data_IF_488924264152
#
_entry.id   IF_488924264152
#
_cell.length_a   1.000
_cell.length_b   1.000
_cell.length_c   1.000
_cell.angle_alpha   90.00
_cell.angle_beta   90.00
_cell.angle_gamma   90.00
#
_symmetry.space_group_name_H-M   'P 1'
#
loop_
_entity.id
_entity.type
_entity.pdbx_description
1 polymer ?
#
# COMPACT_ATOMS: atom_id res chain seq x y z
N UNK A 1 -8.70 9.83 -15.99
CA UNK A 1 -7.41 8.17 -15.60
C UNK A 1 -8.38 7.04 -15.29
N UNK A 2 -7.70 5.66 -16.02
CA UNK A 2 -8.44 4.67 -15.41
C UNK A 2 -6.92 3.99 -14.04
N UNK A 3 -7.40 3.93 -13.19
CA UNK A 3 -7.13 3.75 -11.67
C UNK A 3 -6.99 2.06 -11.47
N UNK A 4 -6.31 1.25 -11.26
CA UNK A 4 -6.46 0.44 -10.39
C UNK A 4 -5.85 0.10 -8.78
N UNK A 5 -7.17 -0.01 -8.21
CA UNK A 5 -7.22 0.22 -6.65
C UNK A 5 -7.46 -1.25 -6.05
N UNK A 6 -6.09 -1.57 -5.38
CA UNK A 6 -5.41 -3.15 -4.36
C UNK A 6 -6.20 -2.71 -3.10
N UNK A 7 -7.37 -3.57 -2.74
CA UNK A 7 -7.46 -3.03 -1.49
C UNK A 7 -8.56 -2.08 -1.38
N UNK A 8 -9.49 -1.26 -2.34
CA UNK A 8 -10.22 -0.45 -1.96
C UNK A 8 -11.58 -0.27 -1.11
N UNK A 9 -11.77 -1.76 -1.01
CA UNK A 9 -12.93 -1.69 -0.31
C UNK A 9 -12.43 -2.27 1.40
N UNK A 10 -11.69 -2.29 1.88
CA UNK A 10 -10.98 -2.01 3.01
C UNK A 10 -10.93 -0.31 3.72
N UNK A 11 -10.65 -0.18 5.46
CA UNK A 11 -11.05 0.82 5.92
C UNK A 11 -10.39 2.80 5.30
N UNK A 12 -9.12 2.58 4.74
CA UNK A 12 -8.73 3.19 4.22
C UNK A 12 -8.96 3.33 2.90
N UNK A 13 -8.96 1.85 2.05
CA UNK A 13 -9.53 1.77 0.63
C UNK A 13 -10.56 2.68 0.56
N UNK A 14 -11.98 2.40 0.74
CA UNK A 14 -12.95 3.20 0.71
C UNK A 14 -12.91 4.54 0.88
N UNK A 15 -12.34 5.17 1.42
CA UNK A 15 -12.21 6.66 1.06
C UNK A 15 -11.28 7.31 -0.12
N UNK A 16 -10.06 6.49 -0.18
CA UNK A 16 -9.29 6.82 -1.40
C UNK A 16 -10.76 6.54 -2.44
N UNK A 17 -10.68 5.49 -2.74
CA UNK A 17 -11.80 4.88 -3.45
C UNK A 17 -13.19 6.24 -4.06
N UNK A 18 -13.51 6.40 -3.00
CA UNK A 18 -14.45 7.31 -2.87
C UNK A 18 -13.97 8.42 -3.41
N UNK A 19 -13.29 9.20 -3.31
CA UNK A 19 -12.20 10.20 -3.96
C UNK A 19 -11.80 10.22 -5.30
N UNK A 20 -11.50 8.99 -5.84
CA UNK A 20 -11.09 9.09 -7.14
C UNK A 20 -12.34 8.36 -8.29
N UNK A 21 -13.01 7.77 -7.60
CA UNK A 21 -14.61 7.45 -8.31
C UNK A 21 -14.97 8.55 -9.05
N UNK A 22 -15.11 10.02 -8.72
CA UNK A 22 -15.80 11.22 -9.04
C UNK A 22 -14.96 11.64 -10.22
N UNK A 23 -14.40 11.45 -10.51
CA UNK A 23 -13.55 12.25 -11.82
C UNK A 23 -12.52 10.96 -12.86
N UNK A 24 -12.57 9.37 -12.46
CA UNK A 24 -11.88 8.48 -13.20
C UNK A 24 -12.67 6.94 -13.49
N UNK A 25 -12.24 6.52 -14.23
CA UNK A 25 -12.42 4.81 -14.26
C UNK A 25 -11.46 4.48 -13.14
N UNK A 26 -12.33 3.47 -11.95
CA UNK A 26 -12.26 2.45 -11.16
C UNK A 26 -12.16 0.79 -11.25
N UNK A 27 -11.10 0.07 -11.30
CA UNK A 27 -11.11 -0.94 -11.12
C UNK A 27 -10.54 -1.13 -9.87
N UNK A 28 -11.14 -1.82 -9.22
CA UNK A 28 -10.58 -2.19 -7.66
C UNK A 28 -10.50 -3.81 -7.77
N UNK A 29 -9.54 -4.11 -7.34
CA UNK A 29 -9.08 -5.52 -6.76
C UNK A 29 -9.00 -5.57 -5.05
N UNK A 30 -9.35 -6.89 -5.28
CA UNK A 30 -9.06 -7.39 -3.79
C UNK A 30 -9.05 -8.96 -3.45
N UNK A 31 -8.68 -9.46 -2.06
CA UNK A 31 -9.14 -11.14 -2.29
C UNK A 31 -10.47 -11.43 -2.07
N UNK A 32 -11.30 -10.67 -1.29
CA UNK A 32 -12.83 -11.27 -0.96
C UNK A 32 -13.95 -10.32 -1.48
N UNK A 33 -13.28 -8.62 -1.90
CA UNK A 33 -14.17 -8.19 -2.64
C UNK A 33 -13.50 -7.61 -3.63
N UNK A 34 -14.27 -7.05 -4.41
CA UNK A 34 -14.06 -5.97 -5.75
C UNK A 34 -14.66 -6.45 -7.68
N UNK A 35 -14.15 -5.71 -8.28
CA UNK A 35 -13.89 -6.25 -9.48
C UNK A 35 -13.88 -7.37 -10.41
N UNK A 36 -12.32 -7.53 -9.73
CA UNK A 36 -11.31 -8.50 -9.65
C UNK A 36 -10.84 -9.26 -8.41
N UNK A 37 -10.51 -10.49 -8.73
CA UNK A 37 -10.25 -11.07 -7.28
C UNK A 37 -8.61 -11.10 -7.57
N UNK A 38 -7.86 -11.14 -6.65
CA UNK A 38 -6.46 -11.18 -6.32
C UNK A 38 -5.86 -11.59 -5.12
N UNK A 39 -4.87 -12.01 -4.60
CA UNK A 39 -4.45 -12.54 -3.77
C UNK A 39 -2.88 -12.01 -3.92
N UNK A 40 -2.49 -10.86 -3.71
CA UNK A 40 -1.24 -10.38 -3.48
C UNK A 40 0.25 -11.19 -3.01
N UNK A 41 -0.25 -12.00 -1.98
CA UNK A 41 0.87 -13.19 -1.58
C UNK A 41 1.59 -14.33 -2.55
N UNK A 42 0.22 -14.33 -3.98
CA UNK A 42 0.42 -15.31 -4.86
C UNK A 42 0.54 -14.46 -6.17
N UNK A 43 2.21 -14.24 -7.38
CA UNK A 43 2.55 -13.95 -8.21
C UNK A 43 1.70 -13.82 -9.38
N UNK A 44 1.48 -15.16 -9.79
CA UNK A 44 0.70 -15.69 -10.28
C UNK A 44 -1.09 -15.08 -10.77
N UNK A 45 -1.51 -14.72 -9.21
CA UNK A 45 -2.68 -14.43 -9.38
C UNK A 45 -2.57 -12.67 -9.30
N UNK A 46 -1.54 -12.14 -9.26
CA UNK A 46 -1.25 -10.74 -9.47
C UNK A 46 -1.27 -10.62 -11.12
N UNK A 47 -0.31 -11.35 -11.69
CA UNK A 47 -0.18 -11.47 -13.36
C UNK A 47 -1.74 -11.61 -14.16
N UNK A 48 -2.35 -12.94 -13.23
CA UNK A 48 -3.78 -12.50 -13.91
C UNK A 48 -4.52 -11.58 -13.41
N UNK A 49 -4.89 -10.71 -12.40
CA UNK A 49 -5.20 -9.57 -12.33
C UNK A 49 -4.97 -8.43 -13.52
N UNK A 50 -3.76 -8.30 -13.95
CA UNK A 50 -3.31 -7.27 -14.80
C UNK A 50 -3.58 -7.56 -16.08
N UNK A 51 -3.33 -9.11 -16.46
CA UNK A 51 -4.07 -9.42 -17.74
C UNK A 51 -5.56 -9.10 -17.70
N UNK A 52 -6.58 -9.25 -16.62
CA UNK A 52 -7.76 -8.50 -17.11
C UNK A 52 -8.15 -7.32 -16.72
N UNK A 53 -6.93 -6.54 -16.48
CA UNK A 53 -6.96 -4.84 -15.85
C UNK A 53 -6.86 -4.22 -17.34
N UNK A 54 -5.82 -4.98 -18.16
CA UNK A 54 -5.44 -4.39 -18.94
C UNK A 54 -4.53 -3.21 -18.79
N UNK A 55 -4.40 -2.10 -19.72
CA UNK A 55 -3.50 -0.81 -19.16
C UNK A 55 -4.10 0.43 -18.41
N UNK A 56 -3.62 1.16 -17.67
CA UNK A 56 -3.86 1.79 -16.75
C UNK A 56 -2.85 3.11 -16.78
N UNK A 57 -3.56 4.20 -16.12
CA UNK A 57 -2.56 4.96 -15.72
C UNK A 57 -1.81 5.31 -14.19
N UNK A 58 -2.69 4.50 -12.85
CA UNK A 58 -2.21 4.43 -12.02
C UNK A 58 -2.56 3.76 -11.30
N UNK A 59 -1.61 2.73 -10.52
CA UNK A 59 -1.99 1.92 -9.38
C UNK A 59 -1.63 2.04 -8.27
N UNK A 60 -3.07 1.22 -7.32
CA UNK A 60 -2.75 1.95 -5.59
C UNK A 60 -2.67 0.52 -4.87
N UNK A 61 -2.20 0.73 -3.90
CA UNK A 61 -1.87 -0.80 -3.00
C UNK A 61 -2.58 -0.35 -1.74
N UNK A 62 -3.25 -0.64 -1.26
CA UNK A 62 -3.59 -0.49 0.03
C UNK A 62 -4.09 -1.94 0.19
N UNK A 63 -3.37 -2.81 0.19
CA UNK A 63 -3.37 -4.31 0.56
C UNK A 63 -2.03 -4.84 1.78
N UNK A 64 -2.45 -5.88 2.21
CA UNK A 64 -1.43 -6.26 2.69
C UNK A 64 -1.38 -6.94 4.30
N UNK A 65 -0.80 -7.97 4.77
CA UNK A 65 -1.29 -8.20 6.23
C UNK A 65 0.57 -8.80 6.90
N UNK A 66 0.33 -8.41 8.39
CA UNK A 66 1.91 -8.99 8.96
C UNK A 66 1.67 -9.57 10.40
N UNK A 67 1.76 -10.44 11.00
CA UNK A 67 1.42 -11.08 12.26
C UNK A 67 1.84 -9.77 13.33
N UNK A 68 0.43 -9.42 14.18
CA UNK A 68 1.27 -8.68 15.28
C UNK A 68 1.20 -9.74 16.37
N UNK A 69 2.07 -9.82 17.37
CA UNK A 69 2.36 -11.14 18.62
C UNK A 69 3.80 -10.72 19.40
N UNK A 70 3.49 -10.73 20.44
CA UNK A 70 5.08 -10.76 21.75
C UNK A 70 6.52 -11.33 20.58
N UNK A 71 7.17 -10.34 20.49
CA UNK A 71 8.66 -11.29 19.93
C UNK A 71 8.80 -12.16 20.59
N UNK A 72 8.44 -13.40 21.48
CA UNK A 72 9.44 -14.35 21.74
C UNK A 72 7.61 -15.68 21.43
N UNK A 73 6.53 -15.15 21.21
CA UNK A 73 5.54 -15.78 20.59
C UNK A 73 5.55 -15.68 19.25
N UNK A 74 6.58 -14.87 18.18
CA UNK A 74 6.61 -15.04 16.86
C UNK A 74 7.30 -16.32 16.24
N UNK A 75 7.14 -16.93 15.39
CA UNK A 75 7.63 -17.98 14.76
C UNK A 75 7.82 -17.64 13.48
N UNK A 76 8.97 -18.36 12.76
CA UNK A 76 9.64 -17.72 11.88
C UNK A 76 8.10 -17.95 10.40
N UNK A 77 7.52 -18.91 10.40
CA UNK A 77 6.36 -18.58 9.82
C UNK A 77 5.15 -17.48 10.45
N UNK A 78 5.35 -17.02 10.64
CA UNK A 78 4.79 -15.96 11.33
C UNK A 78 5.34 -14.50 10.69
N UNK A 79 6.45 -14.37 10.64
CA UNK A 79 7.28 -13.71 9.80
C UNK A 79 6.91 -13.92 7.98
N UNK A 80 6.83 -14.91 7.61
CA UNK A 80 6.78 -14.83 6.21
C UNK A 80 5.00 -14.52 6.01
N UNK A 81 3.98 -14.76 6.55
CA UNK A 81 3.05 -13.82 6.31
C UNK A 81 3.43 -12.34 5.99
N UNK A 82 4.46 -11.74 6.46
CA UNK A 82 4.63 -10.53 6.24
C UNK A 82 5.24 -10.08 4.92
N UNK A 83 6.18 -11.29 5.08
CA UNK A 83 7.26 -11.05 4.16
C UNK A 83 6.27 -11.04 2.93
N UNK A 84 5.55 -12.91 2.49
CA UNK A 84 4.77 -12.66 1.30
C UNK A 84 3.69 -11.88 0.98
N UNK A 85 2.56 -11.66 2.05
CA UNK A 85 1.58 -10.38 1.48
C UNK A 85 2.26 -9.08 1.41
N UNK A 86 2.69 -9.02 2.57
CA UNK A 86 3.17 -7.60 2.90
C UNK A 86 3.98 -6.40 1.46
N UNK A 87 5.23 -7.13 2.26
CA UNK A 87 6.45 -7.37 1.16
C UNK A 87 6.59 -7.75 -0.51
N UNK A 88 6.49 -9.10 -0.45
CA UNK A 88 6.93 -9.62 -1.96
C UNK A 88 5.47 -9.19 -2.64
N UNK A 89 4.21 -9.02 -1.55
CA UNK A 89 3.31 -8.70 -2.56
C UNK A 89 3.26 -7.33 -3.02
N UNK A 90 3.55 -5.99 -2.32
CA UNK A 90 3.71 -4.83 -3.30
C UNK A 90 5.19 -4.89 -4.16
N UNK A 91 5.93 -5.40 -3.51
CA UNK A 91 7.10 -5.79 -4.78
C UNK A 91 6.85 -6.08 -5.82
N UNK A 92 6.10 -7.33 -5.83
CA UNK A 92 5.82 -8.09 -7.33
C UNK A 92 4.16 -7.21 -8.23
N UNK A 93 3.86 -6.11 -7.36
CA UNK A 93 2.68 -5.43 -8.62
C UNK A 93 3.89 -4.22 -8.75
N UNK A 94 4.51 -3.75 -8.44
CA UNK A 94 5.84 -2.66 -9.28
C UNK A 94 6.38 -3.95 -10.20
N UNK A 95 6.62 -4.70 -10.23
CA UNK A 95 7.67 -5.94 -10.91
C UNK A 95 6.44 -5.76 -12.04
N UNK A 96 5.39 -6.65 -11.74
CA UNK A 96 4.74 -6.79 -12.69
C UNK A 96 4.32 -5.65 -13.66
N UNK A 97 3.52 -4.72 -12.68
CA UNK A 97 2.36 -3.73 -12.94
C UNK A 97 2.78 -2.67 -13.61
N UNK A 98 4.57 -2.59 -13.74
CA UNK A 98 4.65 -1.39 -14.55
C UNK A 98 4.90 -1.89 -16.11
N UNK A 99 4.55 -3.25 -16.33
CA UNK A 99 4.37 -3.57 -18.02
C UNK A 99 2.83 -3.11 -18.26
N UNK A 100 1.74 -2.93 -17.41
CA UNK A 100 0.64 -2.00 -17.57
C UNK A 100 0.07 -0.85 -16.87
N UNK A 101 1.31 -0.12 -17.11
CA UNK A 101 1.16 1.80 -16.97
C UNK A 101 1.58 2.09 -18.10
N UNK A 102 0.27 3.02 -18.37
CA UNK A 102 0.80 4.45 -19.44
C UNK A 102 1.99 4.85 -18.90
N UNK A 103 2.92 5.33 -20.04
CA UNK A 103 3.76 6.40 -20.09
C UNK A 103 3.24 7.58 -18.76
N UNK A 104 4.41 7.56 -17.88
CA UNK A 104 4.54 8.74 -17.14
C UNK A 104 3.19 8.50 -15.72
N UNK A 105 2.80 6.93 -15.96
CA UNK A 105 1.86 6.55 -14.30
C UNK A 105 2.72 6.54 -13.47
N UNK A 106 1.30 5.91 -12.54
CA UNK A 106 2.35 5.86 -11.29
C UNK A 106 1.94 4.89 -10.44
N UNK A 107 2.60 4.28 -9.99
CA UNK A 107 2.54 3.54 -8.45
C UNK A 107 2.55 3.96 -6.99
N UNK A 108 1.52 3.35 -6.55
CA UNK A 108 1.12 3.81 -4.85
C UNK A 108 1.24 2.88 -4.37
N UNK A 109 2.62 2.50 -3.41
CA UNK A 109 2.18 1.70 -2.42
C UNK A 109 2.02 1.99 -0.98
N UNK A 110 1.68 1.28 -0.16
CA UNK A 110 1.10 1.65 1.62
C UNK A 110 1.68 1.25 2.88
N UNK A 111 2.34 1.76 3.39
CA UNK A 111 2.76 0.89 4.82
C UNK A 111 2.38 1.88 5.92
N UNK A 112 2.86 1.64 6.94
CA UNK A 112 2.57 2.35 8.05
C UNK A 112 3.98 2.78 8.72
N UNK A 113 3.46 3.83 10.24
CA UNK A 113 4.71 4.16 11.14
C UNK A 113 5.49 3.95 11.53
N UNK A 114 5.15 2.39 11.58
CA UNK A 114 5.61 1.00 12.13
C UNK A 114 7.20 0.76 11.71
N UNK A 115 7.62 1.44 10.21
CA UNK A 115 8.67 1.62 9.89
C UNK A 115 9.74 2.73 10.59
N UNK A 116 9.17 3.49 11.43
CA UNK A 116 9.88 4.70 12.07
C UNK A 116 10.16 4.86 12.85
N UNK A 117 8.47 4.22 13.32
CA UNK A 117 8.10 4.63 14.94
C UNK A 117 7.14 3.13 15.70
N UNK A 118 7.93 2.01 15.92
CA UNK A 118 7.51 1.06 16.04
C UNK A 118 6.65 0.56 17.58
N UNK A 119 5.78 0.08 17.84
CA UNK A 119 5.10 0.17 19.14
C UNK A 119 5.38 -1.69 19.30
N UNK A 120 4.78 -1.95 20.97
CA UNK A 120 5.12 -3.33 20.89
C UNK A 120 4.23 -4.36 20.05
N UNK A 121 4.79 -5.68 19.94
CA UNK A 121 3.86 -6.63 19.43
C UNK A 121 4.07 -6.67 17.88
N UNK A 122 4.96 -5.80 17.01
CA UNK A 122 5.05 -5.29 15.43
C UNK A 122 6.23 -5.12 15.05
N UNK A 123 6.94 -6.27 15.40
CA UNK A 123 8.56 -6.69 15.11
C UNK A 123 8.65 -7.03 13.66
N UNK A 124 7.46 -7.87 13.27
CA UNK A 124 7.03 -8.26 11.98
C UNK A 124 6.20 -7.33 10.67
N UNK A 125 5.63 -6.43 11.16
CA UNK A 125 5.01 -5.17 10.20
C UNK A 125 6.26 -4.03 10.15
N UNK A 126 6.61 -3.72 11.13
CA UNK A 126 7.85 -3.00 11.50
C UNK A 126 8.84 -2.87 10.15
N UNK A 127 9.23 -4.38 10.42
CA UNK A 127 10.79 -5.40 9.50
C UNK A 127 9.55 -5.14 7.63
N UNK A 128 8.73 -5.55 7.64
CA UNK A 128 7.75 -5.48 6.29
C UNK A 128 7.77 -4.17 5.86
N UNK A 129 7.16 -3.22 6.37
CA UNK A 129 7.03 -1.49 6.20
C UNK A 129 8.70 -0.66 5.77
N UNK A 130 9.14 -1.16 6.76
CA UNK A 130 10.76 -0.43 6.40
C UNK A 130 11.57 -1.29 5.00
N UNK A 131 11.19 -2.34 4.92
CA UNK A 131 11.94 -3.17 3.48
C UNK A 131 11.18 -2.90 2.23
N UNK A 132 9.63 -1.88 2.29
CA UNK A 132 9.34 -1.51 1.42
C UNK A 132 9.68 -0.27 1.45
N UNK A 133 9.75 0.62 2.42
CA UNK A 133 10.19 2.26 2.43
C UNK A 133 11.83 1.71 1.56
N UNK A 134 12.93 0.84 1.53
CA UNK A 134 14.13 0.70 1.05
C UNK A 134 13.87 0.47 -0.45
N UNK A 135 12.87 -0.32 -0.62
CA UNK A 135 12.64 -0.85 -1.91
C UNK A 135 12.19 0.41 -2.82
N UNK A 136 10.78 1.05 -2.20
CA UNK A 136 10.56 2.39 -3.26
C UNK A 136 11.69 3.19 -3.89
N UNK A 137 12.53 3.68 -2.83
CA UNK A 137 13.70 4.72 -3.04
C UNK A 137 14.37 3.82 -3.96
N UNK A 138 15.15 2.72 -3.91
CA UNK A 138 15.75 2.40 -4.23
C UNK A 138 15.04 1.48 -6.27
N UNK A 139 13.95 1.42 -6.35
CA UNK A 139 13.11 1.11 -7.62
C UNK A 139 13.06 2.47 -8.99
N UNK A 140 12.84 3.42 -7.67
CA UNK A 140 12.57 4.71 -7.72
C UNK A 140 14.00 5.29 -9.01
N UNK A 141 14.83 4.87 -8.75
CA UNK A 141 16.88 5.22 -9.61
C UNK A 141 16.46 4.31 -10.80
N UNK A 142 15.59 2.95 -10.69
CA UNK A 142 15.55 1.82 -12.24
C UNK A 142 14.66 1.92 -13.32
N UNK A 143 13.17 2.29 -12.46
CA UNK A 143 12.46 2.16 -13.39
C UNK A 143 11.88 3.03 -14.52
N UNK A 144 11.70 3.23 -15.57
CA UNK A 144 11.85 4.11 -17.13
C UNK A 144 10.37 4.20 -17.42
N UNK A 145 10.28 4.96 -18.67
CA UNK A 145 9.52 5.49 -19.14
C UNK A 145 8.50 6.46 -18.37
N UNK A 146 8.90 7.14 -17.51
CA UNK A 146 8.81 7.95 -16.23
C UNK A 146 7.58 7.60 -15.72
N UNK A 147 7.51 6.15 -15.33
CA UNK A 147 6.81 5.97 -14.29
C UNK A 147 7.44 6.63 -12.60
N UNK A 148 6.48 6.68 -11.81
CA UNK A 148 6.82 7.19 -10.41
C UNK A 148 6.43 6.16 -9.82
N UNK A 149 6.92 6.03 -8.68
CA UNK A 149 6.51 4.72 -7.54
C UNK A 149 7.09 5.00 -6.23
N UNK A 150 5.80 6.15 -5.50
CA UNK A 150 5.70 6.32 -4.33
C UNK A 150 5.16 5.42 -3.22
N UNK A 151 5.80 5.89 -1.76
CA UNK A 151 4.73 4.99 -0.93
C UNK A 151 3.98 5.52 0.21
N UNK A 152 2.96 5.48 0.17
CA UNK A 152 2.48 6.53 1.50
C UNK A 152 2.23 5.64 3.37
N UNK A 153 3.04 6.01 3.99
CA UNK A 153 3.39 6.03 5.57
C UNK A 153 2.65 6.21 6.17
N UNK A 154 1.09 5.35 7.15
CA UNK A 154 -0.10 6.01 7.97
C UNK A 154 0.36 6.07 9.21
N UNK A 155 0.75 6.95 10.16
CA UNK A 155 0.44 6.89 11.31
C UNK A 155 -1.35 6.29 11.92
N UNK A 156 -1.29 5.98 12.85
CA UNK A 156 -3.10 5.91 13.19
C UNK A 156 -4.23 6.72 12.67
N UNK A 157 -5.25 6.19 11.93
CA UNK A 157 -5.99 6.95 10.86
C UNK A 157 -7.04 6.79 12.40
N UNK A 158 -8.12 7.73 11.98
CA UNK A 158 -9.00 8.13 13.05
C UNK A 158 -9.99 7.02 12.68
N UNK A 159 -10.45 6.31 12.08
CA UNK A 159 -11.14 5.53 11.62
C UNK A 159 -10.63 4.03 12.47
N UNK A 160 -9.54 3.80 12.74
CA UNK A 160 -9.39 2.78 13.75
C UNK A 160 -8.87 3.08 14.89
N UNK A 161 -9.06 4.63 15.21
CA UNK A 161 -7.89 4.53 16.75
C UNK A 161 -8.88 4.11 17.45
N UNK A 162 -10.24 3.39 17.80
CA UNK A 162 -10.61 2.99 18.99
C UNK A 162 -9.85 1.60 19.32
N UNK A 163 -10.04 1.40 17.42
CA UNK A 163 -9.22 -0.31 17.74
C UNK A 163 -7.46 -0.60 18.30
N UNK A 164 -6.48 0.22 18.29
CA UNK A 164 -5.67 0.69 18.15
C UNK A 164 -4.64 1.51 18.89
N UNK A 165 -5.37 2.58 19.59
CA UNK A 165 -5.00 3.49 20.40
C UNK A 165 -4.21 3.20 22.24
N UNK A 166 -4.63 1.77 22.27
CA UNK A 166 -3.63 1.27 23.67
C UNK A 166 -2.41 0.78 23.10
N UNK A 167 -2.33 0.47 22.00
CA UNK A 167 -0.79 0.21 21.14
C UNK A 167 0.19 1.67 21.01
N UNK A 168 -0.45 2.73 20.56
CA UNK A 168 0.04 4.14 20.27
C UNK A 168 0.00 5.04 21.34
N UNK A 169 0.41 5.07 22.60
CA UNK A 169 -0.10 5.75 23.66
C UNK A 169 1.18 7.28 22.79
N UNK A 170 0.46 8.31 22.99
CA UNK A 170 0.80 9.72 22.83
C UNK A 170 0.65 10.19 21.29
N UNK A 171 -0.10 9.53 20.65
CA UNK A 171 -0.38 9.40 18.97
C UNK A 171 -1.62 9.99 19.07
N UNK A 172 -1.49 11.32 17.96
CA UNK A 172 -2.95 11.71 17.55
C UNK A 172 -3.60 10.74 16.16
N UNK A 173 -4.74 10.59 16.61
CA UNK A 173 -5.75 10.01 14.52
C UNK A 173 -5.18 10.74 13.57
N UNK A 174 -4.65 10.24 12.56
CA UNK A 174 -4.74 11.30 11.52
C UNK A 174 -6.31 11.50 11.28
N UNK A 175 -6.48 12.50 10.79
CA UNK A 175 -7.91 12.60 9.64
C UNK A 175 -7.92 12.04 8.30
N UNK A 176 -9.14 11.28 8.04
CA UNK A 176 -9.15 10.56 6.81
C UNK A 176 -8.84 11.60 5.33
N UNK A 177 -9.20 12.89 5.73
CA UNK A 177 -8.42 14.00 4.61
C UNK A 177 -7.52 13.92 4.43
N UNK A 178 -6.61 13.95 6.05
CA UNK A 178 -5.32 14.09 5.09
C UNK A 178 -4.84 13.02 4.61
N UNK A 179 -4.90 11.38 4.90
CA UNK A 179 -4.91 10.16 4.21
C UNK A 179 -5.05 10.85 2.91
N UNK A 180 -6.13 10.74 2.54
CA UNK A 180 -6.58 10.86 1.00
C UNK A 180 -5.61 11.70 0.40
N UNK A 181 -5.69 13.12 0.61
CA UNK A 181 -4.49 14.18 0.47
C UNK A 181 -3.22 13.38 0.14
N UNK A 182 -2.49 12.52 0.62
CA UNK A 182 -1.67 11.70 0.51
C UNK A 182 -1.16 11.19 -0.64
N UNK A 183 -2.44 10.34 -0.52
CA UNK A 183 -2.70 9.50 -2.21
C UNK A 183 -3.02 10.14 -3.40
N UNK A 184 -3.68 11.24 -3.20
CA UNK A 184 -3.72 12.28 -4.28
C UNK A 184 -2.56 13.15 -4.69
N UNK A 185 -2.04 13.16 -3.61
CA UNK A 185 -0.34 14.21 -4.25
C UNK A 185 1.20 13.12 -4.73
N UNK A 186 0.89 11.55 -4.25
CA UNK A 186 1.60 10.70 -5.08
C UNK A 186 0.86 10.32 -6.14
N UNK A 187 -0.66 9.94 -6.77
CA UNK A 187 -0.86 9.73 -8.13
C UNK A 187 -0.73 11.34 -9.46
N UNK A 188 -0.80 12.31 -8.36
CA UNK A 188 -1.46 13.25 -9.50
C UNK A 188 0.12 14.10 -9.33
N UNK A 189 0.98 14.14 -7.98
CA UNK A 189 2.43 15.20 -8.25
C UNK A 189 3.91 14.65 -8.71
N UNK A 190 4.53 15.22 -8.70
CA UNK A 190 5.90 14.68 -9.22
C UNK A 190 6.79 13.81 -8.64
N UNK A 191 6.39 13.56 -7.64
CA UNK A 191 7.30 12.63 -6.22
C UNK A 191 7.55 11.43 -6.97
N UNK A 192 8.58 11.09 -6.95
CA UNK A 192 8.99 9.55 -7.53
C UNK A 192 10.51 9.30 -6.06
N UNK A 193 10.35 7.90 -5.70
CA UNK A 193 10.90 7.15 -4.82
C UNK A 193 10.38 7.89 -3.54
N UNK A 194 9.75 8.66 -3.10
CA UNK A 194 8.72 9.01 -2.03
C UNK A 194 8.75 8.29 -1.09
N UNK A 195 8.82 8.69 0.28
CA UNK A 195 7.65 8.09 1.77
C UNK A 195 6.96 9.14 2.71
N UNK A 196 6.22 8.92 1.66
CA UNK A 196 5.46 10.32 2.15
C UNK A 196 4.63 9.44 3.49
N UNK A 197 5.08 10.71 4.40
CA UNK A 197 4.91 10.34 5.78
C UNK A 197 3.74 11.26 6.17
N UNK A 198 2.43 10.46 7.11
CA UNK A 198 1.59 11.34 7.51
C UNK A 198 1.28 10.65 8.40
N UNK A 199 2.07 11.30 9.76
CA UNK A 199 2.03 10.85 11.51
C UNK A 199 1.33 11.51 12.17
N UNK A 200 1.04 12.93 11.78
CA UNK A 200 0.21 14.00 12.72
C UNK A 200 -1.11 14.67 12.27
#
# INVERSE_FOLDING_TARGET
MKILIIGGNGTIGSKVTAHFSEKNELIIAGRKSGDIKVDISDSKSIKSMFEKTGQVDAIICIAGEAKWADFNDLTEEDYYIGLKSKLMGQVNLVRIGKNYLNQSGSITLSTGILADDPVVKTTSAAMVNGGIHSFVQAVALEIENGIRVNVVSLGMVEDAYEKYKDYFPGHNPIPMTKVVNAYIRSVRGKDNGEVIRIYD
#
